data_IF_843857025107
#
_entry.id   IF_843857025107
#
_cell.length_a   1.000
_cell.length_b   1.000
_cell.length_c   1.000
_cell.angle_alpha   90.00
_cell.angle_beta   90.00
_cell.angle_gamma   90.00
#
_symmetry.space_group_name_H-M   'P 1'
#
loop_
_entity.id
_entity.type
_entity.pdbx_description
1 polymer ?
#
# COMPACT_ATOMS: atom_id res chain seq x y z
N UNK A 1 -6.66 -3.10 7.28
CA UNK A 1 -6.21 -4.20 8.16
C UNK A 1 -6.05 -3.70 9.39
N UNK A 2 -7.18 -3.67 10.31
CA UNK A 2 -7.18 -2.78 11.62
C UNK A 2 -6.20 -3.90 12.15
N UNK A 3 -5.25 -3.34 13.41
CA UNK A 3 -4.05 -4.47 14.08
C UNK A 3 -4.81 -4.71 15.74
N UNK A 4 -5.20 -3.80 15.95
CA UNK A 4 -5.28 -3.58 17.20
C UNK A 4 -3.94 -2.27 18.20
N UNK A 5 -3.06 -2.27 17.53
CA UNK A 5 -2.24 -1.09 17.97
C UNK A 5 -2.64 0.26 17.76
N UNK A 6 -3.56 0.87 18.50
CA UNK A 6 -4.15 2.37 18.50
C UNK A 6 -3.18 3.41 18.49
N UNK A 7 -1.62 3.30 19.03
CA UNK A 7 -0.79 4.29 19.18
C UNK A 7 0.07 4.24 18.33
N UNK A 8 0.12 3.21 17.15
CA UNK A 8 1.28 3.30 15.78
C UNK A 8 0.47 4.04 14.75
N UNK A 9 1.77 4.41 13.94
CA UNK A 9 1.15 4.89 12.59
C UNK A 9 0.34 4.03 11.80
N UNK A 10 -0.30 4.59 10.67
CA UNK A 10 -1.00 3.81 9.44
C UNK A 10 0.06 3.92 8.62
N UNK A 11 -0.30 2.98 7.85
CA UNK A 11 0.52 2.62 6.31
C UNK A 11 -0.65 1.96 5.29
N UNK A 12 -0.39 3.22 4.09
CA UNK A 12 -0.76 2.29 2.51
C UNK A 12 0.78 1.92 2.09
N UNK A 13 -0.08 0.48 1.36
CA UNK A 13 0.68 -0.52 0.95
C UNK A 13 0.40 -0.65 -0.43
N UNK A 14 0.87 0.05 -1.32
CA UNK A 14 1.15 -0.47 -2.92
C UNK A 14 1.80 -1.28 -3.39
N UNK A 15 0.83 -2.83 -3.54
CA UNK A 15 1.66 -4.04 -3.94
C UNK A 15 1.67 -4.22 -5.05
N UNK A 16 2.45 -5.67 -5.29
CA UNK A 16 2.28 -6.58 -6.05
C UNK A 16 2.26 -8.27 -5.38
N UNK A 17 1.80 -9.31 -6.13
CA UNK A 17 1.75 -10.65 -5.09
C UNK A 17 2.74 -11.41 -4.16
N UNK A 18 4.30 -10.47 -4.25
CA UNK A 18 5.16 -10.79 -3.05
C UNK A 18 4.73 -10.37 -1.97
N UNK A 19 4.10 -9.48 -1.47
CA UNK A 19 3.83 -8.54 -0.64
C UNK A 19 3.31 -9.25 0.49
N UNK A 20 2.48 -10.57 0.04
CA UNK A 20 1.68 -11.50 1.17
C UNK A 20 2.45 -11.69 2.31
N UNK A 21 3.76 -12.46 1.81
CA UNK A 21 4.36 -12.95 2.55
C UNK A 21 5.24 -11.60 3.48
N UNK A 22 5.15 -10.37 3.71
CA UNK A 22 5.63 -9.35 4.26
C UNK A 22 4.50 -8.48 5.28
N UNK A 23 3.07 -9.05 5.10
CA UNK A 23 2.14 -8.35 5.73
C UNK A 23 2.34 -9.01 7.12
N UNK A 24 2.80 -9.71 8.05
CA UNK A 24 2.50 -10.48 8.98
C UNK A 24 4.10 -9.96 9.79
N UNK A 25 4.45 -9.85 9.05
CA UNK A 25 5.81 -8.62 9.60
C UNK A 25 5.76 -7.35 9.72
N UNK A 26 4.94 -6.98 9.42
CA UNK A 26 4.28 -5.30 9.30
C UNK A 26 2.95 -5.13 10.56
N UNK A 27 2.66 -5.87 10.71
CA UNK A 27 0.97 -6.17 11.80
C UNK A 27 1.31 -5.20 13.17
N UNK A 28 2.83 -6.00 14.29
CA UNK A 28 2.84 -5.24 14.87
C UNK A 28 3.40 -3.66 14.83
N UNK A 29 3.50 -3.35 13.64
CA UNK A 29 4.23 -2.05 13.60
C UNK A 29 3.24 -0.61 13.24
N UNK A 30 2.28 -1.43 13.26
CA UNK A 30 1.37 -0.21 12.20
C UNK A 30 -0.35 -0.45 13.12
N UNK A 31 -1.19 0.70 13.12
CA UNK A 31 -2.30 0.63 14.01
C UNK A 31 -3.66 -0.21 12.74
N UNK A 32 -3.14 -0.02 11.69
CA UNK A 32 -3.61 0.30 10.49
C UNK A 32 -3.10 -0.12 8.99
N UNK A 33 -3.67 -0.85 8.18
CA UNK A 33 -3.04 -1.29 7.00
C UNK A 33 -3.74 -1.56 5.98
N UNK A 34 -3.59 -0.49 5.26
CA UNK A 34 -4.20 -0.34 3.82
C UNK A 34 -3.83 -1.01 2.48
N UNK A 35 -4.12 -1.98 2.10
CA UNK A 35 -3.32 -2.79 1.27
C UNK A 35 -3.93 -2.27 -0.29
N UNK A 36 -3.69 -1.99 -1.39
CA UNK A 36 -4.21 -1.33 -2.66
C UNK A 36 -3.58 -2.34 -3.88
N UNK A 37 -3.37 -2.34 -4.65
CA UNK A 37 -2.91 -3.54 -5.88
C UNK A 37 -3.58 -2.49 -7.26
N UNK A 38 -2.34 -1.97 -8.09
CA UNK A 38 -3.06 -0.96 -9.15
C UNK A 38 -3.34 -1.52 -9.96
N UNK A 39 -3.56 -3.00 -9.98
CA UNK A 39 -4.23 -3.79 -11.32
C UNK A 39 -5.55 -3.83 -11.32
N UNK A 40 -6.23 -3.10 -10.04
CA UNK A 40 -7.63 -3.34 -9.47
C UNK A 40 -7.63 -2.30 -9.53
N UNK A 41 -7.17 -1.35 -9.10
CA UNK A 41 -7.30 0.29 -7.62
C UNK A 41 -7.55 1.03 -9.49
N UNK A 42 -8.34 1.86 -9.54
CA UNK A 42 -8.33 2.70 -10.67
C UNK A 42 -9.02 4.20 -10.49
N UNK A 43 -9.20 4.04 -9.05
CA UNK A 43 -9.77 5.65 -8.65
C UNK A 43 -8.16 6.36 -7.87
N UNK A 44 -8.35 7.98 -8.10
CA UNK A 44 -7.40 8.57 -7.98
C UNK A 44 -6.52 8.19 -6.14
N UNK A 45 -5.22 7.88 -6.57
CA UNK A 45 -4.83 7.63 -5.37
C UNK A 45 -4.09 8.90 -4.40
N UNK A 46 -4.15 10.11 -5.17
CA UNK A 46 -3.75 10.99 -4.52
C UNK A 46 -5.03 11.71 -3.34
N UNK A 47 -5.94 11.40 -3.80
CA UNK A 47 -7.43 11.97 -3.27
C UNK A 47 -7.91 10.74 -2.22
N UNK A 48 -7.12 9.45 -2.33
CA UNK A 48 -7.65 8.77 -1.31
C UNK A 48 -6.32 8.62 -0.33
N UNK A 49 -5.14 9.12 -0.40
CA UNK A 49 -4.05 9.82 0.54
C UNK A 49 -4.33 10.36 1.26
N UNK A 50 -4.91 11.83 0.41
CA UNK A 50 -5.57 13.08 1.15
C UNK A 50 -6.55 12.49 2.42
N UNK A 51 -7.40 11.59 1.71
CA UNK A 51 -8.73 10.87 2.63
C UNK A 51 -7.86 10.74 3.85
N UNK A 52 -7.26 9.61 3.84
CA UNK A 52 -7.33 8.55 4.77
C UNK A 52 -5.78 9.24 5.84
N UNK A 53 -5.50 10.46 5.58
CA UNK A 53 -4.50 10.98 6.50
C UNK A 53 -3.45 9.73 6.85
N UNK A 54 -2.57 9.27 5.48
CA UNK A 54 -1.26 8.26 5.97
C UNK A 54 0.15 8.65 6.38
N UNK A 55 -0.08 8.23 7.83
CA UNK A 55 2.00 8.23 8.00
C UNK A 55 2.56 7.81 7.38
N UNK A 56 2.33 6.33 6.37
CA UNK A 56 3.13 5.77 5.44
C UNK A 56 3.11 5.28 4.66
N UNK A 57 3.22 5.37 3.59
CA UNK A 57 3.44 5.07 2.36
C UNK A 57 4.61 3.93 1.85
N UNK A 58 4.45 2.49 1.37
CA UNK A 58 5.53 1.53 0.70
C UNK A 58 4.77 1.13 -0.13
N UNK A 59 5.59 1.15 -1.27
CA UNK A 59 5.55 0.75 -2.66
C UNK A 59 6.08 -0.44 -2.52
N UNK A 60 5.78 -1.76 -2.57
CA UNK A 60 6.49 -2.84 -2.86
C UNK A 60 6.38 -3.78 -3.99
N UNK A 61 7.01 -3.77 -4.95
CA UNK A 61 6.77 -4.83 -6.00
C UNK A 61 7.99 -5.26 -6.30
N UNK A 62 8.40 -6.25 -6.79
CA UNK A 62 9.21 -7.14 -7.30
C UNK A 62 9.83 -6.13 -8.70
N UNK A 63 10.97 -6.31 -9.02
CA UNK A 63 11.52 -5.14 -10.23
C UNK A 63 10.90 -5.48 -11.79
N UNK A 64 10.74 -7.10 -11.67
CA UNK A 64 9.78 -7.57 -12.97
C UNK A 64 8.52 -6.87 -13.26
N UNK A 65 7.88 -7.09 -12.12
CA UNK A 65 6.97 -6.27 -12.13
C UNK A 65 6.85 -5.14 -12.34
N UNK A 66 7.43 -4.53 -11.27
CA UNK A 66 7.49 -2.68 -11.66
C UNK A 66 7.75 -2.28 -12.80
N UNK A 67 8.86 -3.09 -13.31
CA UNK A 67 9.28 -3.03 -15.12
C UNK A 67 8.14 -2.86 -16.43
N UNK A 68 7.50 -3.85 -15.89
CA UNK A 68 6.06 -4.44 -17.04
C UNK A 68 4.69 -4.21 -16.76
N UNK A 69 4.48 -3.57 -15.18
CA UNK A 69 3.29 -2.88 -15.28
C UNK A 69 3.10 -2.04 -15.64
N UNK A 70 2.38 -1.64 -16.89
CA UNK A 70 1.57 -0.78 -17.26
C UNK A 70 0.60 -0.02 -16.32
N UNK A 71 0.62 -0.76 -15.13
CA UNK A 71 -0.32 0.54 -14.54
C UNK A 71 0.12 1.28 -13.32
N UNK A 72 1.57 0.96 -13.23
CA UNK A 72 2.34 1.89 -12.77
C UNK A 72 2.35 3.46 -12.54
N UNK A 73 2.34 4.28 -13.77
CA UNK A 73 1.70 5.21 -13.82
C UNK A 73 0.77 6.15 -13.03
N UNK A 74 -0.20 5.29 -12.71
CA UNK A 74 -1.38 5.97 -11.77
C UNK A 74 -0.79 6.44 -10.11
N UNK A 75 0.53 5.82 -9.99
CA UNK A 75 1.14 6.14 -8.93
C UNK A 75 1.26 7.93 -8.78
N UNK A 76 1.80 8.58 -10.26
CA UNK A 76 1.98 9.88 -10.69
C UNK A 76 1.20 10.93 -11.44
N UNK A 77 -0.39 10.24 -10.68
CA UNK A 77 -1.42 10.66 -11.03
C UNK A 77 -2.39 11.53 -9.99
#
# INVERSE_FOLDING_TARGET
IETGNEDKPNLLLLRDCYTDSLIPFLLDDFSEIHVLDLRYYRASLKAYIEQNDFDNVLVCYSVSNFCSDSNIFLLGM
#
